data_IF_571398829661
#
_entry.id   IF_571398829661
#
_cell.length_a   1.000
_cell.length_b   1.000
_cell.length_c   1.000
_cell.angle_alpha   90.00
_cell.angle_beta   90.00
_cell.angle_gamma   90.00
#
_symmetry.space_group_name_H-M   'P 1'
#
loop_
_entity.id
_entity.type
_entity.pdbx_description
1 polymer ?
#
# COMPACT_ATOMS: atom_id res chain seq x y z
N UNK A 1 -13.36 -30.24 -10.16
CA UNK A 1 -13.00 -29.43 -8.77
C UNK A 1 -11.82 -29.71 -7.66
N UNK A 2 -11.60 -28.79 -7.19
CA UNK A 2 -10.84 -29.15 -6.32
C UNK A 2 -10.77 -29.16 -4.89
N UNK A 3 -10.13 -30.22 -4.27
CA UNK A 3 -10.62 -30.38 -2.83
C UNK A 3 -9.10 -30.05 -1.83
N UNK A 4 -8.62 -29.03 -1.06
CA UNK A 4 -7.93 -29.34 0.13
C UNK A 4 -8.17 -29.74 1.03
N UNK A 5 -6.91 -30.74 1.87
CA UNK A 5 -7.56 -31.72 2.45
C UNK A 5 -6.65 -31.60 3.92
N UNK A 6 -7.00 -31.53 5.07
CA UNK A 6 -5.93 -31.70 6.53
C UNK A 6 -5.82 -30.52 6.39
N UNK A 7 -6.33 -29.37 6.30
CA UNK A 7 -6.07 -27.96 6.89
C UNK A 7 -6.82 -27.13 7.69
N UNK A 8 -6.32 -26.95 8.78
CA UNK A 8 -6.61 -25.81 9.58
C UNK A 8 -7.28 -24.41 9.18
N UNK A 9 -8.68 -23.83 8.77
CA UNK A 9 -8.68 -23.08 7.96
C UNK A 9 -8.73 -21.53 8.92
N UNK A 10 -8.00 -20.79 8.57
CA UNK A 10 -8.21 -19.43 9.85
C UNK A 10 -8.70 -18.23 8.76
N UNK A 11 -9.54 -17.61 9.73
CA UNK A 11 -10.18 -15.89 8.68
C UNK A 11 -10.05 -15.11 9.80
N UNK A 12 -10.28 -13.96 9.54
CA UNK A 12 -9.97 -12.89 10.12
C UNK A 12 -11.40 -13.18 11.56
N UNK A 13 -11.85 -13.29 11.35
CA UNK A 13 -13.19 -13.60 12.25
C UNK A 13 -12.97 -14.62 13.66
N UNK A 14 -12.61 -16.26 12.59
CA UNK A 14 -13.21 -17.23 13.00
C UNK A 14 -11.73 -18.18 13.65
N UNK A 15 -11.14 -18.35 15.10
CA UNK A 15 -9.64 -18.71 14.80
C UNK A 15 -9.27 -20.13 14.34
N UNK A 16 -9.76 -21.20 13.96
CA UNK A 16 -10.06 -22.51 13.52
C UNK A 16 -10.90 -22.87 12.72
N UNK A 17 -11.34 -23.39 11.84
CA UNK A 17 -12.44 -24.57 11.47
C UNK A 17 -11.51 -25.93 12.33
N UNK A 18 -12.63 -26.78 12.93
CA UNK A 18 -12.15 -27.96 13.29
C UNK A 18 -11.36 -28.48 11.74
N UNK A 19 -10.01 -29.25 12.73
CA UNK A 19 -9.09 -30.14 11.48
C UNK A 19 -10.03 -31.33 11.08
N UNK A 20 -9.64 -31.40 9.63
CA UNK A 20 -10.58 -31.97 8.46
C UNK A 20 -11.50 -31.40 7.90
N UNK A 21 -11.36 -29.83 7.67
CA UNK A 21 -12.48 -29.25 6.82
C UNK A 21 -11.76 -29.16 6.10
N UNK A 22 -12.58 -29.19 4.43
CA UNK A 22 -12.35 -29.12 3.48
C UNK A 22 -12.92 -28.01 2.46
N UNK A 23 -12.26 -27.46 1.71
CA UNK A 23 -12.59 -26.78 0.22
C UNK A 23 -12.52 -27.35 -1.09
N UNK A 24 -13.84 -26.82 -1.36
CA UNK A 24 -14.50 -27.43 -2.94
C UNK A 24 -14.41 -25.99 -3.92
N UNK A 25 -13.53 -26.09 -4.73
CA UNK A 25 -13.70 -24.96 -5.91
C UNK A 25 -13.92 -25.52 -6.81
N UNK A 26 -14.59 -24.67 -8.15
CA UNK A 26 -15.13 -25.00 -9.24
C UNK A 26 -15.13 -23.71 -9.54
N UNK A 27 -14.93 -23.66 -11.27
CA UNK A 27 -14.25 -22.25 -11.82
C UNK A 27 -13.85 -21.30 -11.45
N UNK A 28 -12.80 -21.16 -10.70
CA UNK A 28 -12.36 -20.51 -10.15
C UNK A 28 -12.88 -19.96 -8.79
N UNK A 29 -14.07 -20.42 -8.34
CA UNK A 29 -15.09 -20.19 -7.05
C UNK A 29 -14.88 -20.69 -5.92
N UNK A 30 -15.07 -20.68 -4.83
CA UNK A 30 -15.36 -21.42 -3.55
C UNK A 30 -16.67 -21.93 -3.63
N UNK A 31 -16.96 -22.90 -3.91
CA UNK A 31 -18.14 -23.80 -3.93
C UNK A 31 -18.48 -24.16 -2.54
N UNK A 32 -17.78 -24.70 -1.93
CA UNK A 32 -18.96 -25.31 -0.48
C UNK A 32 -17.37 -25.08 0.51
N UNK A 33 -17.66 -25.33 1.71
CA UNK A 33 -16.71 -25.79 2.97
C UNK A 33 -17.33 -26.37 3.90
N UNK A 34 -16.80 -27.29 4.27
CA UNK A 34 -17.46 -29.17 4.96
C UNK A 34 -16.03 -29.82 5.55
N UNK A 35 -16.93 -30.85 5.87
CA UNK A 35 -15.87 -32.06 6.46
C UNK A 35 -15.81 -32.41 5.31
N UNK A 36 -14.23 -33.53 5.07
CA UNK A 36 -13.82 -34.70 4.62
C UNK A 36 -15.07 -35.61 3.98
N UNK A 37 -15.84 -36.09 5.46
CA UNK A 37 -16.49 -37.34 5.00
C UNK A 37 -17.56 -36.87 4.83
N UNK A 38 -18.09 -35.44 4.63
CA UNK A 38 -19.22 -35.07 4.27
C UNK A 38 -19.24 -34.97 2.76
N UNK A 39 -18.32 -34.74 2.28
CA UNK A 39 -17.75 -33.92 0.59
C UNK A 39 -17.44 -35.31 0.26
N UNK A 40 -16.81 -36.12 0.53
CA UNK A 40 -16.31 -37.46 -0.28
C UNK A 40 -17.39 -38.21 -0.92
N UNK A 41 -18.13 -38.22 -0.49
CA UNK A 41 -19.89 -39.22 -0.87
C UNK A 41 -20.40 -38.10 -1.90
N UNK A 42 -20.05 -36.54 -1.67
CA UNK A 42 -20.77 -35.81 -2.83
C UNK A 42 -20.59 -35.26 -3.99
N UNK A 43 -19.01 -35.06 -3.69
CA UNK A 43 -18.45 -34.47 -4.98
C UNK A 43 -17.50 -35.38 -5.90
N UNK A 44 -16.76 -35.60 -6.93
CA UNK A 44 -15.75 -36.23 -7.55
C UNK A 44 -15.00 -35.28 -8.31
N UNK A 45 -13.87 -35.28 -7.30
CA UNK A 45 -13.05 -34.48 -7.57
C UNK A 45 -11.56 -34.93 -9.09
N UNK A 46 -11.28 -33.88 -9.90
CA UNK A 46 -10.26 -33.48 -10.74
C UNK A 46 -9.01 -33.57 -10.52
N UNK A 47 -8.53 -32.81 -9.00
CA UNK A 47 -7.32 -32.63 -8.54
C UNK A 47 -7.49 -32.49 -7.19
N UNK A 48 -6.73 -33.23 -6.17
CA UNK A 48 -6.29 -32.29 -5.22
C UNK A 48 -5.15 -31.51 -4.73
N UNK A 49 -5.17 -30.78 -3.73
CA UNK A 49 -3.91 -29.70 -3.49
C UNK A 49 -3.65 -29.88 -2.27
N UNK A 50 -2.21 -30.38 -1.63
CA UNK A 50 -2.32 -30.02 -0.48
C UNK A 50 -1.81 -28.82 -0.19
N UNK A 51 -2.08 -27.68 0.86
CA UNK A 51 -1.65 -26.39 1.13
C UNK A 51 -1.92 -25.97 2.41
N UNK A 52 -1.11 -27.19 3.60
CA UNK A 52 -0.30 -27.42 4.61
C UNK A 52 0.93 -26.11 4.53
N UNK A 53 0.59 -25.18 5.19
CA UNK A 53 1.90 -24.04 5.28
C UNK A 53 2.12 -22.82 4.51
N UNK A 54 0.57 -22.53 3.90
CA UNK A 54 0.50 -21.76 2.83
C UNK A 54 -0.33 -20.66 3.63
N UNK A 55 0.17 -19.42 3.06
CA UNK A 55 0.15 -17.94 4.07
C UNK A 55 -0.44 -17.35 2.61
N UNK A 56 -1.44 -16.36 3.02
CA UNK A 56 -1.66 -15.80 2.01
C UNK A 56 -1.58 -13.91 2.46
N UNK A 57 -0.41 -13.40 1.94
CA UNK A 57 -0.54 -11.38 2.20
C UNK A 57 -0.27 -10.73 1.15
N UNK A 58 -0.83 -9.71 1.17
CA UNK A 58 -0.56 -8.94 -0.01
C UNK A 58 1.00 -8.31 -0.34
N UNK A 59 1.17 -8.08 -1.94
CA UNK A 59 2.14 -8.12 -2.00
C UNK A 59 2.50 -7.21 -3.28
N UNK A 60 3.54 -6.68 -3.75
CA UNK A 60 4.36 -6.30 -4.97
C UNK A 60 5.05 -6.47 -5.88
N UNK A 61 5.45 -6.33 -7.08
CA UNK A 61 6.73 -6.04 -7.74
C UNK A 61 7.20 -5.73 -8.90
N UNK A 62 8.32 -5.67 -9.41
CA UNK A 62 8.97 -4.53 -10.24
C UNK A 62 8.33 -4.29 -11.80
N UNK A 63 8.26 -5.51 -12.31
CA UNK A 63 7.24 -5.46 -13.59
C UNK A 63 5.70 -6.15 -13.33
N UNK A 64 5.02 -6.08 -13.96
CA UNK A 64 3.37 -6.98 -13.95
C UNK A 64 4.08 -8.26 -13.37
N UNK A 65 4.78 -8.90 -14.73
CA UNK A 65 5.01 -10.17 -14.77
C UNK A 65 5.78 -10.58 -13.58
N UNK A 66 7.03 -10.22 -13.25
CA UNK A 66 8.32 -10.85 -11.90
C UNK A 66 7.35 -10.12 -10.86
N UNK A 67 6.95 -9.07 -11.07
CA UNK A 67 5.94 -9.19 -9.44
C UNK A 67 4.73 -9.93 -9.37
N UNK A 68 3.93 -9.97 -10.46
CA UNK A 68 2.91 -11.03 -9.98
C UNK A 68 3.76 -12.39 -9.38
N UNK A 69 4.69 -12.71 -10.52
CA UNK A 69 5.28 -14.22 -9.82
C UNK A 69 5.94 -14.24 -8.27
N UNK A 70 7.28 -12.80 -8.10
CA UNK A 70 7.04 -12.93 -6.87
C UNK A 70 5.71 -13.00 -5.91
N UNK A 71 4.84 -12.10 -6.14
CA UNK A 71 3.21 -12.21 -5.12
C UNK A 71 3.03 -13.47 -5.07
N UNK A 72 2.93 -14.55 -5.96
CA UNK A 72 2.14 -15.63 -5.72
C UNK A 72 3.14 -16.65 -5.35
N UNK A 73 4.47 -16.49 -5.22
CA UNK A 73 5.44 -17.31 -4.35
C UNK A 73 5.23 -17.37 -2.84
N UNK A 74 5.51 -16.05 -2.70
CA UNK A 74 4.76 -15.30 -1.22
C UNK A 74 3.96 -15.36 -1.03
N UNK A 75 2.95 -16.26 -1.69
CA UNK A 75 1.22 -16.18 -1.49
C UNK A 75 0.18 -15.71 -1.84
N UNK A 76 0.75 -14.05 -1.94
CA UNK A 76 0.02 -13.09 -2.52
C UNK A 76 -0.68 -13.08 -3.91
N UNK A 77 -2.12 -12.94 -3.62
CA UNK A 77 -3.12 -13.17 -4.74
C UNK A 77 -3.99 -12.47 -5.35
N UNK A 78 -3.42 -11.33 -5.02
CA UNK A 78 -3.78 -9.76 -5.19
C UNK A 78 -3.01 -8.92 -5.31
N UNK A 79 -2.94 -8.21 -6.41
CA UNK A 79 -1.90 -7.19 -6.06
C UNK A 79 -2.34 -5.37 -6.28
N UNK A 80 -2.45 -4.45 -6.03
CA UNK A 80 -2.88 -2.97 -6.20
C UNK A 80 -1.61 -2.19 -6.82
N UNK A 81 -1.27 -2.01 -7.71
CA UNK A 81 -0.73 -1.02 -8.16
C UNK A 81 -1.38 0.20 -8.96
N UNK A 82 0.22 1.29 -9.17
CA UNK A 82 -0.44 2.75 -8.60
C UNK A 82 0.01 3.41 -10.85
N UNK A 83 -1.26 4.10 -10.91
CA UNK A 83 -0.80 4.66 -11.96
C UNK A 83 -0.60 5.86 -11.87
N UNK A 84 0.90 6.63 -12.17
CA UNK A 84 1.48 7.65 -11.98
C UNK A 84 1.09 8.85 -13.05
N UNK A 85 -0.15 9.75 -12.72
CA UNK A 85 0.33 10.80 -13.93
C UNK A 85 1.11 11.86 -13.06
N UNK A 86 1.92 12.05 -14.03
CA UNK A 86 2.79 12.78 -14.08
C UNK A 86 2.20 14.80 -14.17
N UNK A 87 2.63 15.48 -13.41
CA UNK A 87 2.37 17.37 -13.14
C UNK A 87 1.82 17.53 -14.48
N UNK A 88 2.66 17.32 -15.42
CA UNK A 88 2.69 18.02 -17.00
C UNK A 88 1.43 17.37 -17.51
N UNK A 89 0.22 16.32 -17.02
CA UNK A 89 -1.17 16.04 -17.73
C UNK A 89 -1.73 16.77 -17.19
N UNK A 90 -2.96 17.09 -18.34
CA UNK A 90 -3.77 17.32 -17.62
C UNK A 90 -4.81 16.43 -16.90
N UNK A 91 -5.01 15.05 -17.18
CA UNK A 91 -5.69 14.12 -16.66
C UNK A 91 -5.04 12.82 -16.36
N UNK A 92 -5.66 12.38 -15.31
CA UNK A 92 -5.19 10.76 -15.13
C UNK A 92 -6.02 9.77 -15.74
N UNK A 93 -7.36 9.83 -16.74
CA UNK A 93 -7.98 8.86 -17.53
C UNK A 93 -6.84 7.84 -18.61
N UNK A 94 -6.06 8.74 -19.20
CA UNK A 94 -5.56 7.88 -20.17
C UNK A 94 -4.45 7.49 -19.90
N UNK A 95 -3.65 8.35 -18.24
CA UNK A 95 -2.43 6.81 -18.04
C UNK A 95 -3.15 5.92 -17.16
N UNK A 96 -4.42 5.86 -16.76
CA UNK A 96 -5.38 4.84 -15.75
C UNK A 96 -5.51 3.92 -17.22
N UNK A 97 -6.05 4.60 -18.29
CA UNK A 97 -6.85 3.28 -19.79
C UNK A 97 -5.02 2.80 -20.00
N UNK A 98 -3.92 3.57 -20.30
CA UNK A 98 -2.77 2.82 -20.81
C UNK A 98 -2.44 1.95 -19.84
N UNK A 99 -2.66 1.38 -18.12
CA UNK A 99 -2.44 1.14 -17.48
C UNK A 99 -3.30 -0.30 -17.41
N UNK A 100 -4.51 -0.23 -17.94
CA UNK A 100 -5.42 -1.64 -18.02
C UNK A 100 -4.81 -2.00 -19.40
N UNK A 101 -4.84 -1.43 -20.57
CA UNK A 101 -4.04 -1.75 -21.84
C UNK A 101 -3.28 -3.23 -21.38
N UNK A 102 -2.01 -2.45 -20.95
CA UNK A 102 -0.77 -3.01 -20.08
C UNK A 102 -1.29 -4.62 -19.83
N UNK A 103 -1.98 -4.40 -18.58
CA UNK A 103 -2.60 -5.47 -17.94
C UNK A 103 -3.27 -6.71 -18.57
N UNK A 104 -4.36 -6.57 -19.62
CA UNK A 104 -5.19 -6.90 -20.21
C UNK A 104 -4.15 -7.61 -21.65
N UNK A 105 -3.18 -7.31 -21.69
CA UNK A 105 -2.57 -7.53 -22.85
C UNK A 105 -2.16 -9.07 -23.47
N UNK A 106 -3.25 -9.82 -24.34
CA UNK A 106 -2.85 -11.29 -24.79
C UNK A 106 -1.48 -11.68 -24.12
N UNK A 107 -0.36 -11.16 -24.37
CA UNK A 107 0.93 -11.71 -23.80
C UNK A 107 1.52 -12.05 -22.83
N UNK A 108 0.06 -11.68 -21.70
CA UNK A 108 0.27 -11.43 -20.49
C UNK A 108 -0.59 -12.63 -19.74
N UNK A 109 -0.99 -13.68 -20.26
CA UNK A 109 -2.15 -14.65 -19.77
C UNK A 109 -1.04 -15.45 -19.21
N UNK A 110 -2.01 -15.50 -17.96
CA UNK A 110 -1.43 -15.80 -16.49
C UNK A 110 -1.61 -15.04 -15.05
N UNK A 111 -1.68 -13.74 -15.43
CA UNK A 111 -1.89 -13.24 -14.34
C UNK A 111 -3.59 -12.70 -13.91
N UNK A 112 -4.17 -13.86 -13.02
CA UNK A 112 -5.61 -13.93 -13.04
C UNK A 112 -5.86 -13.08 -11.91
N UNK A 113 -5.32 -12.33 -10.86
CA UNK A 113 -6.23 -11.12 -9.90
C UNK A 113 -4.95 -9.99 -9.66
N UNK A 114 -5.11 -8.93 -10.85
CA UNK A 114 -4.39 -7.70 -10.45
C UNK A 114 -5.07 -6.51 -11.08
N UNK A 115 -5.10 -5.76 -9.52
CA UNK A 115 -6.25 -4.86 -9.55
C UNK A 115 -5.62 -3.69 -9.63
N UNK A 116 -5.55 -2.84 -11.02
CA UNK A 116 -4.72 -1.47 -11.09
C UNK A 116 -5.78 -0.50 -10.40
N UNK A 117 -5.59 0.33 -9.49
CA UNK A 117 -6.06 1.29 -9.41
C UNK A 117 -5.43 2.62 -8.71
N UNK A 118 -5.01 3.61 -8.91
CA UNK A 118 -4.90 4.70 -8.40
C UNK A 118 -4.73 5.60 -9.70
N UNK A 119 -5.34 6.58 -9.37
CA UNK A 119 -5.57 8.34 -9.88
C UNK A 119 -4.60 9.11 -9.33
N UNK A 120 -3.77 9.85 -9.66
CA UNK A 120 -2.93 11.02 -9.42
C UNK A 120 -2.97 12.16 -10.10
N UNK A 121 -4.50 13.10 -9.16
CA UNK A 121 -4.22 14.18 -9.37
C UNK A 121 -3.27 14.95 -9.47
N UNK A 122 -3.32 16.28 -10.43
CA UNK A 122 -3.24 17.49 -10.50
C UNK A 122 -2.81 18.61 -11.80
N UNK A 123 -3.95 19.01 -12.37
CA UNK A 123 -3.55 20.44 -12.72
C UNK A 123 -3.99 21.59 -11.82
N UNK A 124 -3.72 22.74 -11.44
CA UNK A 124 -4.13 23.59 -10.40
C UNK A 124 -5.28 24.68 -11.35
N UNK A 125 -4.94 24.47 -12.62
CA UNK A 125 -5.28 25.62 -13.56
C UNK A 125 -6.21 25.90 -13.92
N UNK A 126 -7.60 24.82 -13.95
CA UNK A 126 -8.88 24.56 -13.86
C UNK A 126 -9.34 24.11 -12.85
N UNK A 127 -10.65 24.27 -12.80
CA UNK A 127 -11.97 23.54 -11.74
C UNK A 127 -11.70 22.16 -12.77
N UNK A 128 -11.19 20.88 -12.76
CA UNK A 128 -12.09 20.42 -13.40
C UNK A 128 -13.32 20.08 -13.01
N UNK A 129 -14.07 20.48 -14.34
CA UNK A 129 -15.56 20.47 -13.94
C UNK A 129 -15.90 19.50 -12.97
N UNK A 130 -17.14 19.38 -12.50
CA UNK A 130 -17.59 18.68 -11.50
C UNK A 130 -16.81 17.10 -11.66
N UNK A 131 -16.77 16.04 -11.04
CA UNK A 131 -16.63 14.80 -11.17
C UNK A 131 -17.92 14.63 -11.58
N UNK A 132 -18.29 14.48 -12.83
CA UNK A 132 -20.04 14.13 -12.95
C UNK A 132 -19.67 12.72 -12.98
N UNK A 133 -20.67 12.40 -11.74
CA UNK A 133 -20.99 11.05 -11.33
C UNK A 133 -20.91 10.11 -12.84
N UNK A 134 -20.33 9.11 -13.03
CA UNK A 134 -20.65 8.57 -14.09
C UNK A 134 -21.86 7.64 -13.87
N UNK A 135 -22.79 8.01 -14.27
CA UNK A 135 -24.19 7.84 -14.19
C UNK A 135 -24.33 5.94 -13.89
N UNK A 136 -24.51 5.32 -12.86
CA UNK A 136 -24.18 4.16 -12.49
C UNK A 136 -25.27 3.22 -13.54
N UNK A 137 -25.11 3.48 -14.45
CA UNK A 137 -25.98 2.72 -15.82
C UNK A 137 -25.27 1.98 -16.47
N UNK A 138 -24.14 1.91 -16.36
CA UNK A 138 -23.48 1.31 -17.24
C UNK A 138 -22.18 0.17 -17.04
N UNK A 139 -22.46 -0.68 -17.00
CA UNK A 139 -20.93 -1.48 -16.20
C UNK A 139 -20.08 -1.84 -16.77
N UNK A 140 -19.54 -0.61 -16.73
CA UNK A 140 -17.75 -0.55 -17.04
C UNK A 140 -16.74 -1.11 -16.23
N UNK A 141 -15.61 -1.63 -16.83
CA UNK A 141 -14.88 -2.21 -16.06
C UNK A 141 -13.58 -0.72 -14.76
N UNK A 142 -14.49 1.02 -15.06
CA UNK A 142 -14.08 1.77 -14.82
C UNK A 142 -14.04 2.07 -13.24
N UNK A 143 -14.65 1.16 -12.12
CA UNK A 143 -14.73 1.66 -10.50
C UNK A 143 -13.28 1.66 -10.21
N UNK A 144 -12.94 3.35 -9.88
CA UNK A 144 -11.75 3.43 -9.08
C UNK A 144 -12.19 3.47 -7.85
N UNK A 145 -11.54 3.06 -6.53
CA UNK A 145 -12.08 3.48 -5.64
C UNK A 145 -11.25 3.99 -4.61
N UNK A 146 -9.88 4.15 -5.14
CA UNK A 146 -8.82 4.61 -4.62
C UNK A 146 -7.82 5.91 -5.35
N UNK A 147 -7.60 6.82 -4.75
CA UNK A 147 -6.94 8.33 -4.98
C UNK A 147 -5.11 8.42 -3.99
N UNK A 148 -4.30 8.33 -4.75
CA UNK A 148 -3.04 8.45 -4.02
C UNK A 148 -2.43 10.02 -4.14
N UNK A 149 -2.36 10.69 -2.59
CA UNK A 149 -1.66 11.63 -2.66
C UNK A 149 -0.71 11.69 -2.03
N UNK A 150 0.45 12.76 -1.97
CA UNK A 150 1.94 13.11 -1.43
C UNK A 150 1.98 14.33 -1.23
N UNK A 151 2.32 14.17 0.19
CA UNK A 151 2.55 15.70 1.07
C UNK A 151 4.29 16.31 0.95
N UNK A 152 5.20 15.43 0.24
CA UNK A 152 6.13 15.22 -0.13
C UNK A 152 6.98 14.90 -1.73
N UNK A 153 7.51 15.29 -1.57
CA UNK A 153 8.74 15.28 -3.21
C UNK A 153 8.15 15.99 -4.07
N UNK A 154 8.76 17.06 -4.54
CA UNK A 154 8.27 18.01 -5.17
C UNK A 154 7.66 17.79 -6.62
N UNK A 155 8.47 16.47 -7.11
CA UNK A 155 7.56 15.70 -8.47
C UNK A 155 6.06 15.54 -8.31
N UNK A 156 5.59 15.58 -6.67
CA UNK A 156 4.48 15.02 -6.64
C UNK A 156 3.31 16.01 -5.21
N UNK A 157 4.14 16.37 -5.08
CA UNK A 157 3.45 16.96 -3.44
C UNK A 157 2.68 17.88 -3.68
N UNK A 158 1.68 17.78 -3.02
CA UNK A 158 0.09 18.58 -3.30
C UNK A 158 0.20 19.57 -2.16
N UNK A 159 -0.27 20.82 -2.39
CA UNK A 159 -0.43 21.57 -0.85
C UNK A 159 -1.99 21.56 -0.35
N UNK A 160 -2.18 22.14 0.65
CA UNK A 160 -3.16 21.61 1.82
C UNK A 160 -4.55 22.12 0.93
N UNK A 161 -4.78 23.18 0.06
CA UNK A 161 -5.73 23.81 -0.65
C UNK A 161 -6.20 22.70 -1.73
N UNK A 162 -5.05 21.99 -2.47
CA UNK A 162 -5.08 20.92 -3.46
C UNK A 162 -5.57 19.43 -3.00
N UNK A 163 -5.18 18.84 -1.86
CA UNK A 163 -5.47 17.77 -1.18
C UNK A 163 -6.61 17.95 -0.41
N UNK A 164 -7.16 19.15 0.17
CA UNK A 164 -8.79 19.34 0.06
C UNK A 164 -9.98 19.19 -0.86
N UNK A 165 -9.56 19.88 -1.87
CA UNK A 165 -10.50 19.41 -3.27
C UNK A 165 -10.22 18.13 -3.54
N UNK A 166 -8.87 17.78 -3.75
CA UNK A 166 -9.41 16.23 -4.21
C UNK A 166 -9.78 15.50 -3.42
N UNK A 167 -9.81 15.32 -1.88
CA UNK A 167 -10.69 14.82 -0.94
C UNK A 167 -12.50 15.26 -0.79
N UNK A 168 -12.62 16.22 -1.13
CA UNK A 168 -14.14 16.74 -1.51
C UNK A 168 -14.71 15.75 -2.22
N UNK A 169 -13.74 15.77 -3.52
CA UNK A 169 -14.24 14.99 -5.15
C UNK A 169 -14.07 14.19 -4.75
N UNK A 170 -13.41 12.72 -3.36
CA UNK A 170 -13.26 11.43 -3.31
C UNK A 170 -14.00 11.06 -2.52
N UNK A 171 -14.44 11.75 -1.49
CA UNK A 171 -15.59 11.53 -1.01
C UNK A 171 -16.89 11.69 -1.49
N UNK A 172 -17.13 12.73 -2.93
CA UNK A 172 -18.55 12.49 -3.18
C UNK A 172 -18.76 11.57 -3.93
N UNK A 173 -17.78 10.85 -4.71
CA UNK A 173 -17.87 9.72 -5.54
C UNK A 173 -17.57 8.48 -4.36
N UNK A 174 -17.74 8.64 -3.15
CA UNK A 174 -17.75 7.24 -2.35
C UNK A 174 -15.82 6.33 -2.67
N UNK A 175 -14.96 7.27 -3.26
CA UNK A 175 -13.76 7.03 -3.15
C UNK A 175 -12.83 7.37 -1.80
N UNK A 176 -11.58 6.42 -1.19
CA UNK A 176 -11.26 6.76 -0.30
C UNK A 176 -9.92 7.40 -0.73
N UNK A 177 -9.14 8.45 0.07
CA UNK A 177 -8.05 8.59 -0.10
C UNK A 177 -6.81 8.57 0.49
N UNK A 178 -5.65 7.59 0.02
CA UNK A 178 -4.58 7.31 0.19
C UNK A 178 -3.40 8.60 0.44
N UNK A 179 -3.01 8.88 1.80
CA UNK A 179 -1.71 9.79 2.04
C UNK A 179 -0.60 9.35 2.31
N UNK A 180 0.54 9.78 1.74
CA UNK A 180 1.88 9.61 1.99
C UNK A 180 2.41 11.22 2.43
N UNK A 181 2.56 10.63 3.67
CA UNK A 181 2.44 11.76 4.82
C UNK A 181 4.15 12.05 5.42
N UNK A 182 4.57 12.90 5.07
CA UNK A 182 5.95 13.43 5.38
C UNK A 182 5.78 15.25 5.15
N UNK A 183 6.37 15.72 6.06
CA UNK A 183 6.54 17.30 5.95
C UNK A 183 8.20 17.69 5.00
N UNK A 184 7.36 17.99 4.00
CA UNK A 184 9.00 18.44 2.96
C UNK A 184 9.62 19.79 2.75
N UNK A 185 9.18 20.52 3.57
CA UNK A 185 10.25 21.48 4.06
C UNK A 185 11.49 21.28 5.43
N UNK A 186 10.90 20.34 5.93
CA UNK A 186 11.10 20.02 7.32
C UNK A 186 12.66 18.83 6.28
N UNK A 187 12.06 18.00 5.48
CA UNK A 187 12.92 17.38 4.84
C UNK A 187 13.81 17.75 4.62
N UNK A 188 13.47 19.12 3.20
CA UNK A 188 14.29 19.72 2.84
C UNK A 188 15.51 20.06 3.51
N UNK A 189 15.34 21.23 4.27
CA UNK A 189 15.81 21.76 5.70
C UNK A 189 17.27 21.04 6.24
N UNK A 190 16.73 19.59 6.42
CA UNK A 190 17.61 18.75 7.17
C UNK A 190 19.05 18.12 6.27
N UNK A 191 18.12 17.61 4.89
CA UNK A 191 18.96 17.17 3.72
C UNK A 191 19.87 18.45 3.22
N UNK A 192 19.37 19.26 3.29
CA UNK A 192 20.44 20.22 2.81
C UNK A 192 21.61 20.86 3.75
N UNK A 193 21.23 21.10 5.21
CA UNK A 193 22.08 20.67 6.20
C UNK A 193 23.27 19.69 6.24
N UNK A 194 22.43 18.05 6.32
CA UNK A 194 23.31 16.85 5.96
C UNK A 194 24.50 17.16 4.54
N UNK A 195 24.02 17.69 3.41
CA UNK A 195 24.89 17.73 2.19
C UNK A 195 25.83 18.76 2.36
N UNK A 196 25.42 19.90 3.04
CA UNK A 196 26.54 21.19 3.38
C UNK A 196 27.87 20.10 4.33
N UNK A 197 27.67 19.61 5.23
CA UNK A 197 28.23 18.55 5.99
C UNK A 197 29.12 17.53 5.41
N UNK A 198 28.70 17.27 3.95
CA UNK A 198 29.72 16.20 3.27
C UNK A 198 28.90 14.86 3.96
N UNK A 199 27.80 14.74 4.65
CA UNK A 199 26.97 13.29 5.21
C UNK A 199 26.17 12.84 4.05
N UNK A 200 26.73 12.16 2.82
CA UNK A 200 25.82 11.53 1.94
C UNK A 200 25.59 10.17 1.98
N UNK A 201 26.66 9.51 2.96
CA UNK A 201 26.02 8.17 3.20
C UNK A 201 24.43 8.06 3.54
N UNK A 202 24.20 6.24 2.82
CA UNK A 202 22.65 6.21 3.29
C UNK A 202 22.03 6.08 4.11
N UNK A 203 22.65 6.18 5.05
CA UNK A 203 21.89 6.15 6.72
C UNK A 203 21.37 7.57 6.93
N UNK A 204 22.33 8.79 6.25
CA UNK A 204 21.50 9.87 6.62
C UNK A 204 20.29 10.28 5.31
N UNK A 205 20.32 9.63 4.77
CA UNK A 205 18.82 9.16 4.27
C UNK A 205 17.64 8.84 5.71
N UNK A 206 17.58 8.70 6.47
CA UNK A 206 16.62 8.44 7.22
C UNK A 206 17.32 10.02 8.44
N UNK A 207 17.95 10.13 8.68
CA UNK A 207 18.59 11.41 9.38
C UNK A 207 17.85 12.54 8.51
N UNK A 208 17.90 12.72 7.66
CA UNK A 208 17.01 13.77 6.52
C UNK A 208 15.68 13.65 6.63
N UNK A 209 14.93 12.67 7.12
CA UNK A 209 13.69 12.47 7.44
C UNK A 209 13.20 12.36 9.01
N UNK A 210 13.67 13.20 9.88
CA UNK A 210 13.18 12.99 11.16
C UNK A 210 11.79 12.66 11.45
N UNK A 211 11.72 11.59 12.37
CA UNK A 211 10.54 11.44 12.66
C UNK A 211 9.09 12.12 13.11
N UNK A 212 9.78 13.48 13.58
CA UNK A 212 8.60 14.78 13.57
C UNK A 212 8.21 15.12 12.04
N UNK A 213 8.83 14.63 10.98
CA UNK A 213 8.15 15.36 9.94
C UNK A 213 6.98 14.23 9.35
N UNK A 214 6.79 12.99 9.51
CA UNK A 214 5.74 12.29 9.55
C UNK A 214 4.29 12.16 10.58
N UNK A 215 4.75 12.41 12.05
CA UNK A 215 4.11 12.75 12.78
C UNK A 215 3.16 14.14 12.59
N UNK A 216 3.49 15.03 12.03
CA UNK A 216 2.95 16.43 12.00
C UNK A 216 2.12 15.89 10.79
N UNK A 217 2.84 15.75 9.88
CA UNK A 217 2.19 15.26 8.46
C UNK A 217 0.97 14.09 8.78
N UNK A 218 1.01 13.52 9.49
CA UNK A 218 -0.18 12.85 9.63
C UNK A 218 -1.04 13.19 10.54
N UNK A 219 -0.91 14.37 11.42
CA UNK A 219 -1.61 14.89 12.31
C UNK A 219 -2.48 15.77 11.37
N UNK A 220 -1.69 16.35 10.31
CA UNK A 220 -2.32 17.28 9.61
C UNK A 220 -2.85 17.13 8.58
N UNK A 221 -3.07 15.79 8.24
CA UNK A 221 -3.59 14.44 7.07
C UNK A 221 -4.92 14.29 8.08
N UNK A 222 -4.86 14.07 9.13
CA UNK A 222 -6.17 14.13 10.29
C UNK A 222 -6.77 14.93 10.33
N UNK A 223 -6.53 16.16 10.11
CA UNK A 223 -7.53 17.15 10.65
C UNK A 223 -7.76 18.08 9.18
N UNK A 224 -7.05 17.88 7.99
CA UNK A 224 -7.65 17.65 6.53
C UNK A 224 -9.23 16.97 6.85
N UNK A 225 -8.24 15.66 6.49
CA UNK A 225 -9.75 14.26 6.75
C UNK A 225 -11.38 14.91 7.42
N UNK A 226 -10.69 14.90 8.56
CA UNK A 226 -11.96 15.66 9.84
C UNK A 226 -12.29 16.94 9.20
N UNK A 227 -11.77 18.12 8.53
CA UNK A 227 -12.89 19.11 8.02
C UNK A 227 -13.42 18.71 6.88
N UNK A 228 -13.25 18.08 5.95
CA UNK A 228 -14.41 17.71 5.15
C UNK A 228 -14.69 16.47 5.19
N UNK A 229 -14.64 16.10 6.06
CA UNK A 229 -15.71 14.60 6.38
C UNK A 229 -15.22 13.15 5.53
N UNK A 230 -13.84 13.47 4.92
CA UNK A 230 -13.58 12.28 3.92
C UNK A 230 -12.38 10.68 4.68
N UNK A 231 -13.18 9.73 4.22
CA UNK A 231 -12.66 8.76 4.24
C UNK A 231 -10.97 8.52 3.72
N UNK A 232 -9.86 8.59 4.68
CA UNK A 232 -8.42 8.77 4.67
C UNK A 232 -7.75 6.90 4.80
N UNK A 233 -6.55 6.99 3.86
CA UNK A 233 -5.75 5.79 4.17
C UNK A 233 -4.15 6.15 4.27
N UNK A 234 -3.92 6.06 5.30
CA UNK A 234 -2.88 6.63 5.98
C UNK A 234 -1.45 5.80 5.43
N UNK A 235 -0.82 5.61 4.79
CA UNK A 235 0.19 4.55 4.25
C UNK A 235 1.61 4.33 5.26
N UNK A 236 1.86 3.31 4.99
CA UNK A 236 3.02 2.78 5.31
C UNK A 236 3.71 3.45 6.17
N UNK A 237 2.95 3.76 7.72
CA UNK A 237 3.04 4.53 9.06
C UNK A 237 4.28 4.02 9.95
N UNK A 238 5.27 4.27 10.09
CA UNK A 238 6.42 4.09 10.65
C UNK A 238 6.86 4.38 12.18
N UNK A 239 5.92 5.46 12.18
CA UNK A 239 6.15 6.34 13.41
C UNK A 239 5.08 5.83 14.54
N UNK A 240 5.36 5.43 15.67
CA UNK A 240 4.95 5.06 16.88
C UNK A 240 3.75 6.32 17.49
N UNK A 241 4.14 7.91 17.30
CA UNK A 241 3.36 9.18 17.38
C UNK A 241 2.56 9.44 16.76
N UNK A 242 3.07 9.35 15.31
CA UNK A 242 1.98 9.22 13.61
C UNK A 242 1.21 8.28 14.07
N UNK A 243 0.81 6.54 14.56
CA UNK A 243 0.20 5.70 15.25
C UNK A 243 -0.81 5.95 16.18
N UNK A 244 -0.30 6.84 17.53
CA UNK A 244 -0.89 7.75 18.24
C UNK A 244 -2.12 8.50 17.78
N UNK A 245 -1.90 9.44 16.76
CA UNK A 245 -2.82 10.46 16.25
C UNK A 245 -3.62 9.31 15.54
N UNK A 246 -3.19 8.79 14.82
CA UNK A 246 -4.21 7.39 14.20
C UNK A 246 -5.32 7.07 14.96
N UNK A 247 -4.70 7.00 15.81
CA UNK A 247 -5.70 5.74 17.02
C UNK A 247 -6.60 6.73 17.84
N UNK A 248 -6.24 8.04 18.00
CA UNK A 248 -7.12 8.94 18.59
C UNK A 248 -7.98 9.57 17.95
N UNK A 249 -7.67 9.63 16.28
CA UNK A 249 -8.53 10.26 15.39
C UNK A 249 -9.94 8.62 15.72
N UNK A 250 -9.32 7.37 15.63
CA UNK A 250 -9.99 6.35 14.93
C UNK A 250 -11.26 6.19 16.57
N UNK A 251 -10.20 6.66 17.42
CA UNK A 251 -11.36 6.76 18.86
C UNK A 251 -12.78 7.72 18.78
N UNK A 252 -12.64 8.65 18.07
CA UNK A 252 -13.49 10.20 17.67
C UNK A 252 -14.16 9.93 16.82
N UNK A 253 -14.25 7.98 16.09
CA UNK A 253 -14.85 7.47 15.06
C UNK A 253 -15.16 8.20 13.79
N UNK A 254 -13.96 8.93 13.35
CA UNK A 254 -13.14 9.84 12.66
C UNK A 254 -13.09 8.43 11.35
N UNK A 255 -13.47 8.19 10.14
CA UNK A 255 -12.92 7.30 9.22
C UNK A 255 -11.80 7.31 8.41
N UNK A 256 -10.28 6.91 9.94
CA UNK A 256 -9.17 6.64 9.53
C UNK A 256 -8.88 5.76 9.30
N UNK A 257 -7.93 5.10 7.82
CA UNK A 257 -7.61 3.92 7.65
C UNK A 257 -5.90 4.44 8.21
N UNK A 258 -4.86 3.23 8.55
CA UNK A 258 -3.43 3.17 8.20
C UNK A 258 -2.97 1.52 7.79
N UNK A 259 -2.20 2.20 7.22
CA UNK A 259 -1.23 0.59 6.48
C UNK A 259 0.06 0.96 7.67
N UNK A 260 0.45 0.13 7.64
CA UNK A 260 2.31 -0.25 7.99
C UNK A 260 3.07 -1.27 6.93
N UNK A 261 4.27 -1.02 7.10
CA UNK A 261 4.77 -2.17 6.42
C UNK A 261 5.80 -3.35 6.49
N UNK A 262 6.23 -4.71 6.19
CA UNK A 262 6.89 -5.48 6.96
C UNK A 262 8.40 -5.14 7.38
N UNK A 263 9.05 -4.12 6.56
CA UNK A 263 10.28 -3.65 6.76
C UNK A 263 10.70 -2.47 8.17
N UNK A 264 9.29 -1.77 8.46
CA UNK A 264 9.03 -1.45 9.64
C UNK A 264 9.01 -2.05 10.77
N UNK A 265 8.08 -3.08 10.82
CA UNK A 265 7.58 -4.28 11.74
C UNK A 265 9.54 -5.16 12.31
N UNK A 266 10.68 -5.25 11.12
CA UNK A 266 11.24 -5.91 11.33
C UNK A 266 13.11 -5.01 11.30
N UNK A 267 12.91 -4.11 10.48
CA UNK A 267 14.30 -3.18 10.39
C UNK A 267 14.59 -2.12 11.38
N UNK A 268 15.46 -1.83 11.39
CA UNK A 268 15.86 -0.39 12.27
C UNK A 268 16.99 0.40 11.38
N UNK A 269 17.06 1.80 11.75
CA UNK A 269 18.13 2.52 10.90
C UNK A 269 19.37 1.93 10.98
N UNK A 270 20.00 0.63 11.43
CA UNK A 270 20.84 0.45 11.79
C UNK A 270 21.11 -0.34 10.09
N UNK A 271 20.58 -0.86 9.72
CA UNK A 271 20.43 -1.62 8.33
C UNK A 271 20.67 -0.97 6.91
N UNK A 272 20.81 0.42 7.36
CA UNK A 272 21.14 1.99 6.23
C UNK A 272 22.69 1.74 6.86
N UNK A 273 23.57 1.01 7.61
CA UNK A 273 25.04 1.09 7.21
C UNK A 273 25.21 -0.36 6.79
N UNK A 274 26.60 -0.01 6.03
CA UNK A 274 26.89 -1.53 5.46
C UNK A 274 28.88 -0.44 4.39
N UNK A 275 29.78 -1.87 4.74
CA UNK A 275 30.62 -1.29 3.42
C UNK A 275 30.04 -0.88 2.04
N UNK A 276 30.98 -0.47 1.28
CA UNK A 276 30.82 -0.31 -0.15
C UNK A 276 28.97 0.20 -0.45
N UNK A 277 28.72 0.92 0.47
CA UNK A 277 27.05 1.88 0.24
C UNK A 277 25.98 0.56 0.05
N UNK A 278 26.55 -0.28 0.54
CA UNK A 278 25.16 -1.76 1.00
C UNK A 278 24.22 -1.12 1.67
N UNK A 279 24.84 -0.23 2.78
CA UNK A 279 23.08 -0.15 3.08
C UNK A 279 22.02 1.07 2.04
N UNK A 280 22.06 1.40 1.12
CA UNK A 280 21.14 1.92 -0.12
C UNK A 280 20.47 1.32 -0.27
N UNK A 281 20.68 -0.36 -0.23
CA UNK A 281 19.71 -1.59 -0.74
C UNK A 281 18.18 -1.46 0.29
N UNK A 282 18.54 -1.52 1.40
CA UNK A 282 17.67 -0.67 2.55
C UNK A 282 17.05 0.83 2.25
N UNK A 283 17.45 1.64 1.25
CA UNK A 283 16.64 3.26 1.74
C UNK A 283 15.65 2.79 0.86
N UNK A 284 14.64 3.49 1.74
CA UNK A 284 13.20 3.41 1.31
C UNK A 284 12.62 4.84 1.73
N UNK A 285 11.26 5.34 1.74
CA UNK A 285 10.30 6.49 2.78
C UNK A 285 8.96 5.86 2.91
N UNK A 286 8.86 5.91 4.26
CA UNK A 286 9.37 6.87 5.40
C UNK A 286 10.71 6.33 6.29
N UNK A 287 10.99 6.87 6.70
CA UNK A 287 12.44 6.39 8.08
C UNK A 287 12.90 5.33 8.01
N UNK A 288 13.65 4.13 8.33
CA UNK A 288 13.30 3.41 9.25
C UNK A 288 13.58 3.69 10.75
N UNK A 289 13.11 3.10 11.76
CA UNK A 289 13.21 3.67 13.32
C UNK A 289 14.55 2.72 13.94
N UNK A 290 14.83 3.49 15.33
CA UNK A 290 16.21 3.62 15.21
C UNK A 290 16.27 2.10 16.66
N UNK A 291 15.16 2.35 17.29
CA UNK A 291 14.37 0.94 18.00
C UNK A 291 13.80 -0.24 18.42
N UNK A 292 14.15 -1.17 19.07
CA UNK A 292 13.38 -2.47 19.26
C UNK A 292 11.88 -1.92 19.75
N UNK A 293 12.12 -0.66 20.39
CA UNK A 293 10.89 -0.06 21.44
C UNK A 293 9.64 0.17 19.85
N UNK A 294 10.14 1.05 19.15
CA UNK A 294 9.70 1.80 17.96
C UNK A 294 8.87 0.30 16.99
N UNK A 295 9.89 -0.56 17.15
CA UNK A 295 9.10 -1.96 16.15
C UNK A 295 7.78 -2.29 16.94
N UNK A 296 8.29 -2.45 18.32
CA UNK A 296 7.12 -2.96 19.01
C UNK A 296 5.71 -1.96 19.27
N UNK A 297 6.22 -1.08 19.22
CA UNK A 297 4.86 0.04 18.95
C UNK A 297 3.65 -0.34 17.81
N UNK A 298 4.64 -0.51 16.37
CA UNK A 298 3.78 -1.04 15.16
C UNK A 298 3.28 -2.34 15.84
N UNK A 299 4.01 -3.47 15.92
CA UNK A 299 3.03 -4.66 16.09
C UNK A 299 2.03 -4.61 17.05
N UNK A 300 2.15 -3.57 18.60
CA UNK A 300 0.96 -3.11 18.99
C UNK A 300 -0.25 -2.53 17.92
N UNK A 301 0.13 -1.13 17.36
CA UNK A 301 -0.38 -0.55 16.49
C UNK A 301 -1.54 -1.75 15.67
N UNK A 302 -1.17 -2.93 14.93
CA UNK A 302 -1.01 -3.80 14.08
C UNK A 302 -2.61 -4.66 15.32
N UNK A 303 -2.06 -5.21 16.43
CA UNK A 303 -2.94 -6.16 17.20
C UNK A 303 -4.05 -5.34 17.57
N UNK A 304 -3.88 -3.93 18.15
CA UNK A 304 -4.82 -3.09 18.05
C UNK A 304 -6.06 -2.41 17.54
N UNK A 305 -5.50 -2.59 16.18
CA UNK A 305 -6.62 -2.45 15.13
C UNK A 305 -6.18 -0.95 14.42
N UNK A 306 -5.25 -0.26 15.33
CA UNK A 306 -5.19 0.87 14.83
C UNK A 306 -4.36 0.89 13.19
N UNK A 307 -3.50 -0.23 13.31
CA UNK A 307 -2.99 -0.19 11.73
C UNK A 307 -3.88 -1.30 10.76
N UNK A 308 -4.73 -1.05 10.37
CA UNK A 308 -5.60 -0.94 9.69
C UNK A 308 -5.25 -2.50 8.57
N UNK A 309 -3.98 -2.64 7.99
CA UNK A 309 -3.81 -3.13 6.88
C UNK A 309 -2.29 -3.35 6.98
N UNK A 310 -1.37 -4.33 6.72
CA UNK A 310 -0.01 -3.98 6.68
C UNK A 310 0.37 -4.62 4.66
N UNK A 311 1.36 -4.01 4.39
CA UNK A 311 1.66 -3.97 3.21
C UNK A 311 2.92 -4.77 2.29
N UNK A 312 3.25 -5.16 1.82
CA UNK A 312 4.66 -4.67 1.02
C UNK A 312 5.01 -3.66 0.25
N UNK A 313 5.38 -2.25 0.15
CA UNK A 313 6.23 -1.57 -0.61
C UNK A 313 7.08 -1.86 -1.03
N UNK A 314 7.60 -2.38 -2.58
CA UNK A 314 8.68 -3.13 -2.98
C UNK A 314 8.72 -1.57 -3.68
N UNK A 315 9.88 -0.76 -4.28
CA UNK A 315 9.87 -0.02 -5.75
C UNK A 315 11.73 -0.92 -5.86
N UNK A 316 12.27 -2.40 -6.06
CA UNK A 316 12.93 -2.47 -6.26
C UNK A 316 13.77 -1.82 -7.44
N UNK A 317 15.17 -1.36 -6.60
CA UNK A 317 15.99 -0.74 -7.81
C UNK A 317 17.42 -1.73 -8.62
N UNK A 318 16.84 -1.81 -9.48
CA UNK A 318 17.71 -3.23 -10.22
C UNK A 318 19.63 -3.14 -9.69
N UNK A 319 19.85 -2.17 -9.68
CA UNK A 319 21.64 -2.28 -8.83
C UNK A 319 21.78 -0.73 -7.84
N UNK A 320 22.34 -1.09 -6.82
CA UNK A 320 23.11 -0.18 -5.92
C UNK A 320 22.97 1.12 -6.55
N UNK A 321 23.79 0.71 -8.20
CA UNK A 321 24.70 1.92 -9.02
C UNK A 321 23.61 2.81 -9.52
N UNK A 322 21.75 2.48 -9.09
CA UNK A 322 20.97 3.33 -9.72
C UNK A 322 20.19 3.62 -8.97
N UNK A 323 20.80 3.56 -7.58
CA UNK A 323 20.88 4.54 -6.32
C UNK A 323 21.51 5.52 -5.94
N UNK A 324 23.28 5.22 -6.66
CA UNK A 324 23.89 5.80 -6.15
C UNK A 324 23.90 6.94 -7.39
N UNK A 325 23.27 6.96 -8.88
CA UNK A 325 23.42 7.90 -9.94
C UNK A 325 21.83 8.72 -9.67
N UNK A 326 21.21 9.11 -8.69
CA UNK A 326 20.45 9.66 -8.34
C UNK A 326 20.66 10.87 -7.63
N UNK A 327 21.92 11.11 -7.50
CA UNK A 327 22.35 11.64 -6.50
C UNK A 327 23.18 13.00 -7.06
N UNK A 328 23.10 13.05 -8.46
CA UNK A 328 23.93 14.05 -9.01
C UNK A 328 23.09 14.50 -9.96
#
# INVERSE_FOLDING_TARGET
>A
MLLRRYSTQITPSEPIYPPASVIAVQNGKILCIGSLSSLTGILTTKRHIDAEGGYVTPGVGDKFETGTRSAIAGGTTTIICFALQQKTKESALPVVEGYHKKMFSPTRQGIEFLLLRLIILHNPHKPQAPYHRPRITNPSPSRHHIVKLYMTYDAMKLVDRQILEVMIATRALGMTTMMHAENTDMIALITEQLIAQNKKDPYYHAIARPKISEDKATYRAIAMAQLVDAPILLVHISSAVAAEHIRKAQMKLLTIHAETCPQYLYLTANSLHGEDFEGAKHVCSLRFRDSRADLDALWEGIANGTLTTFRLTTLPSHSTIRKASSSD
#
